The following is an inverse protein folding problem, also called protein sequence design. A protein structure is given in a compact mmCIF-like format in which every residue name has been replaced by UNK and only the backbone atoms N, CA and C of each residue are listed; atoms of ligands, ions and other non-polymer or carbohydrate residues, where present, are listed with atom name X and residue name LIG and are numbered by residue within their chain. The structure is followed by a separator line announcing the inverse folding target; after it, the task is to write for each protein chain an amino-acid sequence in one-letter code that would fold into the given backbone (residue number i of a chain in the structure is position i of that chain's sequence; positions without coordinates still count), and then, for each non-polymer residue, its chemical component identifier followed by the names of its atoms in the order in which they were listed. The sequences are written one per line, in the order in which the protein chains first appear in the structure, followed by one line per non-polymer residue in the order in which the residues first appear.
data_IF_928886659065
#
_entry.id   IF_928886659065
#
_cell.length_a   1.000
_cell.length_b   1.000
_cell.length_c   1.000
_cell.angle_alpha   90.00
_cell.angle_beta   90.00
_cell.angle_gamma   90.00
#
_symmetry.space_group_name_H-M   'P 1'
#
loop_
_entity.id
_entity.type
_entity.pdbx_description
1 polymer ?
#
# COMPACT_ATOMS: atom_id res chain seq x y z
N UNK A 1 23.51 8.37 -30.18
CA UNK A 1 23.92 7.61 -28.73
C UNK A 1 22.37 8.04 -27.97
N UNK A 2 21.45 7.27 -27.84
CA UNK A 2 20.22 7.18 -27.37
C UNK A 2 20.61 6.52 -26.05
N UNK A 3 20.38 7.99 -24.49
CA UNK A 3 20.43 7.28 -23.88
C UNK A 3 19.58 6.69 -22.91
N UNK A 4 20.57 5.37 -22.17
CA UNK A 4 19.45 4.20 -21.75
C UNK A 4 18.89 4.98 -20.49
N UNK A 5 17.72 4.82 -20.59
CA UNK A 5 17.22 5.49 -19.43
C UNK A 5 17.10 4.07 -18.64
N UNK A 6 17.93 4.16 -17.41
CA UNK A 6 17.84 2.88 -16.53
C UNK A 6 16.15 2.78 -16.53
N UNK A 7 16.08 1.22 -17.06
CA UNK A 7 14.68 0.60 -16.95
C UNK A 7 14.13 0.53 -14.98
N UNK A 8 13.16 1.50 -14.51
CA UNK A 8 13.21 1.34 -13.25
C UNK A 8 12.88 0.06 -12.53
N UNK A 9 13.64 -0.33 -12.15
CA UNK A 9 13.62 -1.85 -11.38
C UNK A 9 12.65 -2.15 -10.73
N UNK A 10 11.98 -3.35 -11.32
CA UNK A 10 10.15 -3.58 -11.41
C UNK A 10 10.16 -5.67 -10.03
N UNK A 11 9.54 -4.77 -9.52
CA UNK A 11 9.21 -5.78 -8.91
C UNK A 11 8.08 -6.75 -9.23
N UNK A 12 8.46 -8.18 -9.20
CA UNK A 12 7.49 -9.06 -9.87
C UNK A 12 8.01 -8.93 -11.28
N UNK A 13 7.10 -10.11 -12.45
CA UNK A 13 7.21 -9.94 -13.74
C UNK A 13 6.52 -9.95 -14.26
N UNK A 14 6.30 -8.62 -15.57
CA UNK A 14 5.57 -7.85 -15.95
C UNK A 14 5.27 -8.62 -17.50
N UNK A 15 6.17 -9.52 -17.79
CA UNK A 15 5.53 -10.74 -18.91
C UNK A 15 5.30 -11.95 -18.71
N UNK A 16 5.19 -12.41 -17.25
CA UNK A 16 4.62 -13.66 -17.18
C UNK A 16 3.27 -13.63 -16.53
N UNK A 17 2.43 -14.49 -17.02
CA UNK A 17 1.27 -15.10 -16.01
C UNK A 17 1.36 -15.67 -14.80
N UNK A 18 2.36 -16.26 -14.43
CA UNK A 18 2.34 -17.17 -13.07
C UNK A 18 2.13 -16.56 -12.07
N UNK A 19 1.16 -17.11 -11.00
CA UNK A 19 1.14 -17.25 -9.46
C UNK A 19 2.57 -16.61 -9.34
N UNK A 20 2.21 -15.47 -8.10
CA UNK A 20 3.31 -14.13 -7.38
C UNK A 20 4.09 -13.62 -8.27
N UNK A 21 3.97 -13.81 -9.68
CA UNK A 21 4.50 -12.57 -10.27
C UNK A 21 4.06 -11.45 -10.77
N UNK A 22 3.22 -10.87 -10.09
CA UNK A 22 2.73 -9.47 -9.89
C UNK A 22 3.81 -8.62 -10.15
N UNK A 23 3.35 -7.50 -11.09
CA UNK A 23 4.58 -7.00 -11.62
C UNK A 23 4.26 -5.04 -10.92
N UNK A 24 5.38 -4.19 -10.52
CA UNK A 24 5.30 -2.99 -9.72
C UNK A 24 6.79 -2.54 -10.45
N UNK A 25 6.59 -1.16 -10.72
CA UNK A 25 7.63 -0.04 -10.67
C UNK A 25 8.01 0.36 -9.12
N UNK A 26 8.81 0.04 -8.58
CA UNK A 26 9.23 0.52 -6.95
C UNK A 26 10.35 0.58 -7.09
N UNK A 27 11.34 1.12 -7.91
CA UNK A 27 12.47 1.45 -7.94
C UNK A 27 12.91 2.43 -7.77
N UNK A 28 13.98 2.27 -6.31
CA UNK A 28 14.25 4.08 -5.83
C UNK A 28 13.26 4.93 -4.81
N UNK A 29 11.98 3.48 -4.63
CA UNK A 29 11.08 4.26 -3.31
C UNK A 29 11.79 3.54 -1.60
N UNK A 30 11.60 4.42 -1.01
CA UNK A 30 11.65 4.53 0.24
C UNK A 30 10.69 2.59 0.74
N UNK A 31 11.53 2.32 1.33
CA UNK A 31 11.32 0.90 1.54
C UNK A 31 10.25 0.66 3.25
N UNK A 32 8.92 1.44 3.16
CA UNK A 32 8.56 1.73 4.50
C UNK A 32 7.90 0.57 5.12
N UNK A 33 8.13 -0.64 4.15
CA UNK A 33 7.83 -1.91 5.04
C UNK A 33 8.55 -2.12 6.11
N UNK A 34 9.94 -1.22 6.93
CA UNK A 34 11.39 -1.71 7.43
C UNK A 34 10.45 -1.13 8.75
N UNK A 35 9.56 0.03 8.55
CA UNK A 35 9.49 0.65 9.69
C UNK A 35 7.83 0.08 10.55
N UNK A 36 7.84 -0.10 11.62
CA UNK A 36 6.56 -0.95 12.00
C UNK A 36 5.14 1.04 12.04
N UNK A 37 4.99 0.91 10.54
CA UNK A 37 3.48 1.52 9.99
C UNK A 37 3.12 2.13 11.45
N UNK A 38 2.36 1.54 12.59
CA UNK A 38 1.58 1.97 13.61
C UNK A 38 2.58 2.91 14.46
N UNK A 39 4.01 2.82 14.37
CA UNK A 39 4.50 4.41 14.95
C UNK A 39 4.67 5.56 14.33
N UNK A 40 4.81 5.02 13.13
CA UNK A 40 4.53 6.11 11.87
C UNK A 40 3.16 6.97 12.29
N UNK A 41 2.40 6.26 11.92
CA UNK A 41 1.14 6.79 12.00
C UNK A 41 1.07 7.49 13.57
N UNK A 42 1.50 6.59 14.70
CA UNK A 42 1.26 7.94 15.92
C UNK A 42 2.18 8.75 15.98
N UNK A 43 3.00 9.26 15.07
CA UNK A 43 3.49 10.38 15.05
C UNK A 43 2.73 11.66 14.30
N UNK A 44 1.55 11.44 14.23
CA UNK A 44 0.63 12.43 13.26
C UNK A 44 -0.33 12.12 13.97
N UNK A 45 -0.53 11.55 15.15
CA UNK A 45 -1.60 11.50 16.36
C UNK A 45 -2.24 13.23 16.30
N UNK A 46 -1.98 13.93 17.15
CA UNK A 46 -2.27 15.05 17.22
C UNK A 46 -2.31 15.86 16.38
N UNK A 47 -1.35 16.07 14.78
CA UNK A 47 -2.00 16.99 13.69
C UNK A 47 -3.33 16.35 13.39
N UNK A 48 -3.62 15.01 13.29
CA UNK A 48 -4.58 14.25 12.69
C UNK A 48 -6.11 14.58 13.53
N UNK A 49 -6.26 14.67 14.99
CA UNK A 49 -6.78 14.65 15.71
C UNK A 49 -7.68 15.94 15.49
N UNK A 50 -7.20 16.98 14.99
CA UNK A 50 -8.60 17.67 14.96
C UNK A 50 -8.64 18.37 13.36
N UNK A 51 -8.40 17.30 12.14
CA UNK A 51 -8.79 17.17 10.84
C UNK A 51 -9.21 16.31 10.52
N UNK A 52 -10.50 16.33 9.90
CA UNK A 52 -11.17 15.88 9.18
C UNK A 52 -10.64 14.61 7.90
N UNK A 53 -9.95 15.19 7.57
CA UNK A 53 -9.58 15.09 6.13
C UNK A 53 -7.91 14.04 6.26
N UNK A 54 -7.18 14.85 7.60
CA UNK A 54 -6.33 13.82 7.84
C UNK A 54 -6.35 12.49 8.89
N UNK A 55 -7.32 12.74 10.31
CA UNK A 55 -7.75 11.65 11.03
C UNK A 55 -8.05 10.33 10.18
N UNK A 56 -9.18 9.76 9.01
CA UNK A 56 -9.53 9.06 8.37
C UNK A 56 -8.21 7.90 7.44
N UNK A 57 -7.38 8.97 7.32
CA UNK A 57 -5.69 8.55 6.76
C UNK A 57 -4.56 8.20 7.82
N UNK A 58 -4.53 8.87 8.57
CA UNK A 58 -3.84 8.24 9.99
C UNK A 58 -4.28 7.27 10.99
N UNK A 59 -5.19 6.71 10.99
CA UNK A 59 -6.40 6.24 11.29
C UNK A 59 -6.02 4.45 10.70
N UNK A 60 -6.35 4.29 9.43
CA UNK A 60 -6.15 3.51 8.21
C UNK A 60 -4.50 3.70 8.46
N UNK A 61 -3.74 4.20 7.86
CA UNK A 61 -2.13 3.55 8.43
C UNK A 61 -1.90 3.21 9.90
N UNK A 62 -2.35 3.70 10.49
CA UNK A 62 -2.33 2.62 12.29
C UNK A 62 -2.53 1.37 11.49
N UNK A 63 -3.99 0.97 11.74
CA UNK A 63 -4.36 -0.06 11.17
C UNK A 63 -3.39 -0.80 10.51
N UNK A 64 -3.28 -0.26 9.41
CA UNK A 64 -2.25 -1.04 8.75
C UNK A 64 -0.85 -1.69 9.42
N UNK A 65 -0.58 -0.52 10.06
CA UNK A 65 0.97 -0.77 10.91
C UNK A 65 0.17 -2.23 12.26
N UNK A 66 -1.20 -2.14 12.62
CA UNK A 66 -1.10 -3.11 13.55
C UNK A 66 -1.40 -4.42 12.92
N UNK A 67 -1.70 -4.61 11.14
CA UNK A 67 -1.86 -6.04 10.68
C UNK A 67 -0.38 -6.23 10.09
N UNK A 68 0.15 -5.27 10.38
CA UNK A 68 1.64 -5.76 9.78
C UNK A 68 2.69 -6.39 10.75
N UNK A 69 2.05 -6.20 12.02
CA UNK A 69 2.85 -6.11 13.41
C UNK A 69 2.45 -7.45 13.98
N UNK A 70 0.70 -7.60 13.64
CA UNK A 70 0.22 -8.82 14.40
C UNK A 70 -0.05 -10.01 13.68
N UNK A 71 -0.65 -9.80 12.26
CA UNK A 71 -0.96 -10.68 11.61
C UNK A 71 -2.82 -11.01 11.59
N UNK A 72 -3.30 -10.12 12.10
CA UNK A 72 -4.51 -9.81 12.48
C UNK A 72 -5.19 -9.09 11.50
N UNK A 73 -6.29 -9.72 10.62
CA UNK A 73 -6.77 -9.55 9.42
C UNK A 73 -8.10 -8.55 9.70
N UNK A 74 -8.47 -8.35 11.07
CA UNK A 74 -9.65 -7.66 11.63
C UNK A 74 -8.90 -6.59 11.40
N UNK A 75 -7.62 -5.70 11.67
CA UNK A 75 -6.83 -4.75 11.81
C UNK A 75 -6.56 -4.10 10.28
N UNK A 76 -6.74 -5.11 9.14
CA UNK A 76 -6.66 -5.22 7.67
C UNK A 76 -8.18 -4.33 7.53
N UNK A 77 -9.31 -5.05 8.03
CA UNK A 77 -10.62 -4.99 7.75
C UNK A 77 -11.20 -3.59 8.19
N UNK A 78 -10.26 -2.78 9.21
CA UNK A 78 -10.51 -1.71 10.06
C UNK A 78 -9.84 -0.60 9.13
N UNK A 79 -8.71 -0.60 8.71
CA UNK A 79 -7.88 -0.12 7.70
C UNK A 79 -8.61 0.83 6.68
N UNK A 80 -9.43 -0.57 6.05
CA UNK A 80 -10.39 -0.28 5.18
C UNK A 80 -11.27 0.83 5.59
N UNK A 81 -12.19 0.67 6.47
CA UNK A 81 -13.25 0.81 7.00
C UNK A 81 -13.10 2.25 7.15
N UNK A 82 -12.26 2.53 7.57
CA UNK A 82 -11.58 4.05 7.57
C UNK A 82 -11.38 4.71 6.19
N UNK A 83 -11.37 4.13 4.92
CA UNK A 83 -11.08 4.77 3.86
C UNK A 83 -12.28 4.44 3.15
N UNK A 84 -13.52 4.19 3.49
CA UNK A 84 -14.49 3.27 2.66
C UNK A 84 -15.42 4.72 2.14
N UNK A 85 -15.49 5.47 1.85
CA UNK A 85 -15.43 6.55 1.41
C UNK A 85 -14.82 7.04 -0.28
N UNK A 86 -14.00 5.57 -0.44
CA UNK A 86 -12.85 5.93 -1.29
C UNK A 86 -12.73 5.20 -2.56
N UNK A 87 -13.86 4.45 -2.90
CA UNK A 87 -14.47 3.17 -3.12
C UNK A 87 -14.34 3.28 -5.24
N UNK A 88 -14.63 4.55 -5.43
CA UNK A 88 -14.51 5.30 -6.79
C UNK A 88 -13.26 5.47 -7.06
N UNK A 89 -12.75 6.12 -6.18
CA UNK A 89 -11.05 6.80 -6.73
C UNK A 89 -10.30 5.33 -6.16
N UNK A 90 -10.67 4.10 -5.51
CA UNK A 90 -9.73 3.44 -5.98
C UNK A 90 -10.05 2.46 -7.38
N UNK A 91 -11.10 2.11 -7.55
CA UNK A 91 -11.68 1.74 -9.02
C UNK A 91 -10.32 2.26 -10.15
N UNK A 92 -10.46 3.79 -9.85
CA UNK A 92 -10.21 4.36 -10.99
C UNK A 92 -8.47 4.27 -11.21
N UNK A 93 -7.96 3.85 -9.31
CA UNK A 93 -5.96 3.75 -9.13
C UNK A 93 -6.11 2.39 -10.17
N UNK A 94 -7.09 1.17 -9.95
CA UNK A 94 -6.97 0.09 -10.50
C UNK A 94 -6.93 0.41 -11.96
N UNK A 95 -7.91 0.74 -13.00
CA UNK A 95 -8.29 1.09 -14.05
C UNK A 95 -6.63 1.95 -14.86
N UNK A 96 -6.15 3.13 -13.87
CA UNK A 96 -5.05 3.79 -14.09
C UNK A 96 -3.79 2.50 -14.45
N UNK A 97 -3.76 1.36 -13.22
CA UNK A 97 -3.18 0.39 -13.67
C UNK A 97 -2.90 -0.47 -14.86
N UNK A 98 -4.23 -0.49 -15.53
CA UNK A 98 -4.65 -1.07 -16.71
C UNK A 98 -3.21 -0.44 -17.81
N UNK A 99 -3.65 0.86 -17.25
CA UNK A 99 -2.48 1.63 -18.48
C UNK A 99 -0.70 0.99 -18.54
N UNK A 100 -0.45 0.57 -17.46
CA UNK A 100 0.65 0.38 -16.98
C UNK A 100 1.35 -0.80 -17.05
N UNK A 101 0.23 -2.35 -16.59
CA UNK A 101 0.22 -3.38 -16.30
C UNK A 101 -0.65 -3.98 -17.16
N UNK A 102 -0.63 -5.30 -17.30
CA UNK A 102 -1.42 -6.01 -18.05
C UNK A 102 -3.07 -6.43 -17.01
N UNK A 103 -4.32 -6.64 -17.76
CA UNK A 103 -4.90 -7.08 -16.63
C UNK A 103 -5.16 -7.20 -15.19
N UNK A 104 -5.74 -7.49 -14.73
CA UNK A 104 -5.38 -8.12 -13.20
C UNK A 104 -4.16 -8.55 -13.05
N UNK A 105 -3.23 -7.93 -13.40
CA UNK A 105 -1.54 -8.07 -12.54
C UNK A 105 -1.67 -8.11 -11.52
N UNK A 106 -1.97 -7.21 -10.88
CA UNK A 106 -1.85 -7.36 -9.57
C UNK A 106 -2.73 -8.66 -8.98
N UNK A 107 -3.57 -9.40 -9.29
CA UNK A 107 -4.03 -10.62 -8.48
C UNK A 107 -3.65 -11.94 -8.54
N UNK A 108 -2.53 -11.81 -9.82
CA UNK A 108 -1.68 -12.83 -9.41
C UNK A 108 -0.91 -12.97 -8.62
N UNK A 109 -0.51 -11.94 -7.33
CA UNK A 109 0.04 -11.66 -6.23
C UNK A 109 1.36 -11.62 -6.35
N UNK A 110 2.00 -10.95 -5.20
CA UNK A 110 3.18 -10.17 -4.86
C UNK A 110 3.59 -10.68 -3.48
N UNK A 111 4.55 -10.20 -3.55
CA UNK A 111 5.55 -10.22 -1.74
C UNK A 111 4.41 -9.18 -1.26
N UNK A 112 4.18 -9.20 0.30
CA UNK A 112 2.76 -8.46 1.10
C UNK A 112 3.46 -7.14 1.53
N UNK A 113 4.98 -7.15 1.53
CA UNK A 113 5.77 -6.08 1.79
C UNK A 113 5.48 -4.86 1.17
N UNK A 114 4.90 -5.08 -0.58
CA UNK A 114 5.09 -4.52 -1.48
C UNK A 114 3.93 -3.57 -1.75
N UNK A 115 2.76 -3.89 -1.41
CA UNK A 115 1.53 -3.12 -1.65
C UNK A 115 1.52 -2.56 -0.26
N UNK A 116 1.96 -3.33 0.93
CA UNK A 116 2.04 -2.57 2.63
C UNK A 116 3.03 -1.16 2.62
N UNK A 117 4.35 -1.43 1.83
CA UNK A 117 5.18 -0.30 1.65
C UNK A 117 4.67 1.41 0.63
N UNK A 118 3.85 0.36 -0.05
CA UNK A 118 3.30 1.50 -0.98
C UNK A 118 2.18 2.05 -0.80
N UNK A 119 0.92 1.34 -0.02
CA UNK A 119 0.25 2.43 1.00
C UNK A 119 0.44 3.18 1.60
N UNK A 120 2.00 2.99 2.61
CA UNK A 120 2.54 3.80 3.91
C UNK A 120 3.06 5.19 2.86
N UNK A 121 3.42 4.99 1.77
CA UNK A 121 4.16 6.12 1.37
C UNK A 121 2.75 7.13 0.34
N UNK A 122 1.67 6.10 -0.03
CA UNK A 122 0.73 7.04 -0.12
C UNK A 122 -0.03 8.00 1.04
N UNK A 123 -0.36 7.59 2.19
CA UNK A 123 -0.61 7.97 3.69
C UNK A 123 0.55 8.85 3.89
N UNK A 124 1.58 9.02 3.73
CA UNK A 124 2.51 10.00 3.97
C UNK A 124 2.40 11.25 3.48
N UNK A 125 2.29 11.23 1.71
CA UNK A 125 1.55 12.00 0.98
C UNK A 125 1.10 12.99 1.31
N UNK A 126 0.07 12.18 1.72
CA UNK A 126 -1.40 13.36 2.82
C UNK A 126 -0.70 14.04 3.98
N UNK A 127 -0.26 12.89 4.86
CA UNK A 127 0.09 13.32 6.22
C UNK A 127 1.06 14.45 6.37
N UNK A 128 2.26 14.30 5.82
CA UNK A 128 3.36 14.71 5.62
C UNK A 128 3.75 16.13 4.42
N UNK A 129 3.36 15.40 3.38
CA UNK A 129 3.89 16.38 2.42
C UNK A 129 2.00 17.47 2.02
N UNK A 130 1.38 17.31 2.69
CA UNK A 130 0.07 17.56 2.21
C UNK A 130 -0.49 17.47 0.94
N UNK A 131 -0.24 16.75 0.08
CA UNK A 131 -0.10 16.21 -1.26
C UNK A 131 -1.90 15.11 -1.12
N UNK A 132 -2.39 15.79 -2.35
CA UNK A 132 -3.41 14.75 -2.21
C UNK A 132 -3.87 14.38 -3.42
N UNK A 133 -3.56 14.53 -4.36
CA UNK A 133 -3.02 14.02 -6.07
C UNK A 133 -1.67 13.49 -6.20
N UNK A 134 -1.82 12.17 -6.93
CA UNK A 134 -0.67 11.35 -7.32
C UNK A 134 -0.33 12.18 -8.65
N UNK A 135 1.09 12.59 -8.46
CA UNK A 135 1.76 13.18 -9.65
C UNK A 135 1.57 12.66 -11.30
N UNK A 136 1.92 11.11 -11.30
CA UNK A 136 1.55 10.26 -11.95
C UNK A 136 0.44 9.75 -12.74
N UNK A 137 -0.61 9.57 -12.26
CA UNK A 137 -2.17 9.25 -12.24
C UNK A 137 -2.65 10.46 -12.22
N UNK A 138 -2.70 11.63 -11.43
CA UNK A 138 -3.45 12.53 -11.62
C UNK A 138 -4.83 11.72 -10.53
N UNK A 139 -4.86 11.02 -9.58
CA UNK A 139 -5.76 9.77 -8.79
C UNK A 139 -5.56 10.62 -7.62
N UNK A 140 -6.28 9.95 -6.67
CA UNK A 140 -6.38 11.16 -5.33
C UNK A 140 -5.32 9.97 -4.66
N UNK A 141 -4.60 10.53 -3.49
CA UNK A 141 -3.53 9.38 -2.68
C UNK A 141 -4.47 8.40 -2.17
N UNK A 142 -5.36 8.64 -1.21
CA UNK A 142 -6.05 7.96 -0.47
C UNK A 142 -6.45 6.87 -1.54
N UNK A 143 -7.12 6.86 -2.54
CA UNK A 143 -7.60 6.45 -3.63
C UNK A 143 -6.29 5.27 -3.65
N UNK A 144 -5.04 5.75 -3.98
CA UNK A 144 -3.61 4.47 -4.03
C UNK A 144 -3.67 3.36 -2.89
N UNK A 145 -4.04 4.28 -1.42
CA UNK A 145 -4.09 3.98 -0.55
C UNK A 145 -5.22 2.63 -0.25
N UNK A 146 -6.49 3.22 -0.42
CA UNK A 146 -7.34 1.94 -0.65
C UNK A 146 -6.74 0.71 -1.23
N UNK A 147 -6.69 1.20 -2.89
CA UNK A 147 -6.60 0.19 -3.49
C UNK A 147 -4.93 -0.96 -3.16
N UNK A 148 -4.06 -0.28 -2.01
CA UNK A 148 -2.89 -1.38 -1.63
C UNK A 148 -3.75 -2.16 -0.90
N UNK A 149 -4.73 -1.29 0.16
CA UNK A 149 -5.32 -1.97 1.30
C UNK A 149 -6.35 -3.46 0.75
N UNK A 150 -6.88 -3.67 -0.83
CA UNK A 150 -7.73 -4.17 -1.24
C UNK A 150 -6.99 -5.20 -1.82
N UNK A 151 -5.30 -4.86 -2.61
CA UNK A 151 -4.50 -5.97 -2.92
C UNK A 151 -4.07 -6.57 -1.52
N UNK A 152 -3.45 -6.33 -0.49
CA UNK A 152 -3.39 -6.79 0.76
C UNK A 152 -4.49 -7.75 1.60
N UNK A 153 -5.87 -7.24 1.84
CA UNK A 153 -6.86 -7.68 1.79
C UNK A 153 -7.34 -9.40 1.06
N UNK A 154 -7.23 -9.04 -0.66
CA UNK A 154 -7.28 -10.22 -1.19
C UNK A 154 -6.17 -10.96 -1.08
N UNK A 155 -4.67 -10.78 -0.68
CA UNK A 155 -3.32 -11.54 -1.15
C UNK A 155 -3.69 -12.57 0.56
N UNK A 156 -4.71 -12.15 1.59
CA UNK A 156 -4.81 -12.82 2.85
C UNK A 156 -5.31 -14.10 2.26
N UNK A 157 -6.66 -14.18 1.69
CA UNK A 157 -7.58 -14.97 1.27
C UNK A 157 -6.38 -15.62 -0.16
N UNK A 158 -6.19 -15.28 -0.97
CA UNK A 158 -6.09 -15.82 -2.17
C UNK A 158 -4.06 -16.15 -2.80
N UNK A 159 -3.72 -15.52 -1.80
CA UNK A 159 -2.16 -15.87 -2.21
C UNK A 159 -1.30 -14.84 -0.54
N UNK A 160 -1.31 -16.31 0.35
CA UNK A 160 -0.72 -16.27 1.86
C UNK A 160 1.08 -16.89 1.70
N UNK A 161 0.94 -17.44 0.44
CA UNK A 161 2.42 -17.69 0.21
C UNK A 161 3.35 -16.47 0.21
N UNK A 162 2.83 -15.12 -0.45
CA UNK A 162 3.34 -14.13 -0.52
C UNK A 162 3.73 -13.11 0.77
N UNK A 163 3.45 -13.57 2.26
CA UNK A 163 3.55 -13.15 3.12
C UNK A 163 5.50 -13.19 3.46
N UNK A 164 5.73 -11.88 3.32
CA UNK A 164 7.33 -11.98 3.51
C UNK A 164 7.20 -11.01 4.99
N UNK A 165 5.82 -10.51 5.28
CA UNK A 165 6.18 -9.64 6.79
C UNK A 165 6.68 -10.09 7.72
N UNK A 166 7.64 -9.84 8.60
CA UNK A 166 7.85 -9.85 9.71
C UNK A 166 7.26 -10.74 10.60
N UNK A 167 7.46 -11.55 11.64
CA UNK A 167 6.74 -12.80 12.03
C UNK A 167 6.14 -11.50 13.55
N UNK A 168 4.79 -11.76 13.71
CA UNK A 168 4.55 -11.37 14.77
C UNK A 168 5.26 -11.22 16.47
N UNK A 169 5.88 -12.50 16.54
CA UNK A 169 6.52 -12.25 18.00
C UNK A 169 8.00 -11.57 18.15
N UNK A 170 8.21 -10.98 16.99
CA UNK A 170 9.56 -10.13 16.84
C UNK A 170 8.97 -8.90 17.67
N UNK A 171 7.32 -8.52 17.44
CA UNK A 171 6.79 -7.09 18.24
C UNK A 171 6.43 -6.97 19.06
N UNK A 172 6.31 -8.68 19.57
CA UNK A 172 5.20 -8.91 21.12
C UNK A 172 5.89 -8.65 21.96
N UNK A 173 6.19 -8.12 23.16
CA UNK A 173 7.01 -8.45 25.09
C UNK A 173 7.24 -9.36 24.47
N UNK A 174 8.33 -10.17 25.52
CA UNK A 174 8.64 -10.82 25.76
C UNK A 174 8.09 -11.72 27.05
#
# INVERSE_FOLDING_TARGET
MQAHIPSAATVGDVTSNARGSGARYNANKAPMDLIPLWVVANSFADKATHDDNLEPVQKALYHLGRFQTTHDVAELDKAIDWLSHRWFSCARVFDYGRRKYAEWNWAKGMAWSVPLACAARHALAILDLDETLDSESNEAHEGHFMCNLVMLRTFYDSFKSGNDLPPPEMFAPL
#
